data_IF_143875604899
#
_entry.id   IF_143875604899
#
_cell.length_a   1.000
_cell.length_b   1.000
_cell.length_c   1.000
_cell.angle_alpha   90.00
_cell.angle_beta   90.00
_cell.angle_gamma   90.00
#
_symmetry.space_group_name_H-M   'P 1'
#
loop_
_entity.id
_entity.type
_entity.pdbx_description
1 polymer ?
#
# COMPACT_ATOMS: atom_id res chain seq x y z
N UNK A 1 14.49 9.08 34.25
CA UNK A 1 15.40 8.25 33.04
C UNK A 1 15.93 9.58 32.34
N UNK A 2 17.34 10.11 32.53
CA UNK A 2 17.94 10.80 31.39
C UNK A 2 17.43 11.40 29.78
N UNK A 3 16.71 12.07 29.55
CA UNK A 3 16.19 12.27 28.58
C UNK A 3 17.54 12.29 27.46
N UNK A 4 18.54 12.44 28.03
CA UNK A 4 19.72 13.16 27.00
C UNK A 4 20.57 12.30 26.90
N UNK A 5 20.64 10.97 27.74
CA UNK A 5 21.60 9.78 27.68
C UNK A 5 20.64 8.82 26.39
N UNK A 6 22.17 8.08 25.83
CA UNK A 6 21.52 7.92 25.23
C UNK A 6 21.04 5.73 25.14
N UNK A 7 19.85 5.58 25.18
CA UNK A 7 19.29 3.86 24.99
C UNK A 7 20.84 2.75 25.40
N UNK A 8 20.76 1.44 25.72
CA UNK A 8 21.09 0.56 25.60
C UNK A 8 21.78 0.14 24.00
N UNK A 9 23.31 0.12 23.65
CA UNK A 9 22.76 -0.62 22.17
C UNK A 9 21.79 -1.29 22.14
N UNK A 10 21.37 -2.58 22.53
CA UNK A 10 21.03 -3.41 22.31
C UNK A 10 19.51 -3.13 22.23
N UNK A 11 19.09 -2.42 22.74
CA UNK A 11 17.58 -1.44 22.60
C UNK A 11 17.47 -0.82 20.91
N UNK A 12 18.54 0.12 20.62
CA UNK A 12 19.18 0.77 19.41
C UNK A 12 18.97 -0.58 18.38
N UNK A 13 19.31 -1.54 18.67
CA UNK A 13 19.68 -2.43 17.19
C UNK A 13 17.75 -3.37 17.03
N UNK A 14 17.50 -3.41 18.22
CA UNK A 14 16.06 -3.99 18.12
C UNK A 14 14.78 -2.60 17.99
N UNK A 15 15.09 -1.77 18.11
CA UNK A 15 13.98 -0.52 17.86
C UNK A 15 12.88 -0.93 16.73
N UNK A 16 13.52 -1.39 15.57
CA UNK A 16 12.51 -1.60 14.27
C UNK A 16 11.91 -2.81 15.10
N UNK A 17 12.25 -4.08 15.41
CA UNK A 17 11.30 -5.01 15.55
C UNK A 17 10.36 -4.49 17.11
N UNK A 18 10.92 -4.23 18.02
CA UNK A 18 10.07 -3.65 19.07
C UNK A 18 8.68 -2.59 18.52
N UNK A 19 8.99 -1.87 17.97
CA UNK A 19 8.19 -0.56 17.45
C UNK A 19 7.10 -1.41 16.53
N UNK A 20 7.42 -2.73 15.69
CA UNK A 20 6.95 -3.22 14.78
C UNK A 20 5.76 -3.80 15.74
N UNK A 21 6.52 -4.82 16.11
CA UNK A 21 5.93 -5.89 17.77
C UNK A 21 4.63 -5.01 18.33
N UNK A 22 4.86 -4.13 19.06
CA UNK A 22 3.93 -2.48 19.53
C UNK A 22 3.17 -2.21 18.34
N UNK A 23 3.18 -2.23 17.02
CA UNK A 23 2.29 -1.63 16.19
C UNK A 23 1.49 -2.89 16.09
N UNK A 24 1.90 -4.04 15.99
CA UNK A 24 0.90 -5.18 15.34
C UNK A 24 -0.08 -5.34 17.04
N UNK A 25 0.29 -5.51 18.06
CA UNK A 25 -0.69 -5.69 19.25
C UNK A 25 -1.32 -4.44 19.04
N UNK A 26 -1.27 -3.30 18.91
CA UNK A 26 -2.12 -1.87 18.73
C UNK A 26 -2.96 -2.38 17.97
N UNK A 27 -2.70 -2.41 16.63
CA UNK A 27 -3.31 -2.88 15.59
C UNK A 27 -4.74 -4.15 16.03
N UNK A 28 -4.19 -5.24 16.06
CA UNK A 28 -4.86 -6.20 16.27
C UNK A 28 -5.88 -6.08 17.78
N UNK A 29 -5.71 -5.13 18.63
CA UNK A 29 -6.26 -4.79 19.58
C UNK A 29 -7.48 -4.07 19.09
N UNK A 30 -7.98 -3.60 18.08
CA UNK A 30 -9.15 -2.72 17.65
C UNK A 30 -9.92 -3.71 17.44
N UNK A 31 -10.13 -4.66 16.18
CA UNK A 31 -11.02 -5.63 16.31
C UNK A 31 -11.64 -6.57 17.46
N UNK A 32 -10.14 -7.21 18.36
CA UNK A 32 -10.30 -7.53 19.52
C UNK A 32 -11.52 -6.56 20.44
N UNK A 33 -10.69 -5.28 20.54
CA UNK A 33 -11.97 -4.62 21.56
C UNK A 33 -13.23 -4.40 21.06
N UNK A 34 -13.47 -3.94 19.38
CA UNK A 34 -14.91 -3.46 19.24
C UNK A 34 -15.60 -5.27 18.80
N UNK A 35 -14.89 -6.44 18.99
CA UNK A 35 -15.62 -7.44 18.63
C UNK A 35 -15.99 -8.07 17.49
N UNK A 36 -15.09 -7.62 16.39
CA UNK A 36 -15.62 -7.52 15.14
C UNK A 36 -14.87 -6.86 14.31
N UNK A 37 -15.04 -6.92 12.79
CA UNK A 37 -14.88 -5.96 11.85
C UNK A 37 -16.00 -5.25 11.67
N UNK A 38 -16.49 -4.01 11.29
CA UNK A 38 -17.00 -2.98 10.51
C UNK A 38 -17.70 -3.61 9.10
N UNK A 39 -18.77 -3.69 9.07
CA UNK A 39 -19.23 -3.60 7.40
C UNK A 39 -19.70 -2.39 7.34
N UNK A 40 -19.08 -1.96 6.64
CA UNK A 40 -18.85 -0.25 6.39
C UNK A 40 -20.10 -0.14 5.39
N UNK A 41 -20.82 0.82 4.50
CA UNK A 41 -21.31 1.17 3.69
C UNK A 41 -20.77 0.27 2.28
N UNK A 42 -19.50 0.43 2.32
CA UNK A 42 -18.76 -0.07 1.47
C UNK A 42 -18.74 -1.53 1.29
N UNK A 43 -18.48 -1.79 2.01
CA UNK A 43 -18.47 -3.48 2.51
C UNK A 43 -19.60 -4.14 2.10
N UNK A 44 -20.84 -3.47 2.39
CA UNK A 44 -22.37 -4.20 1.61
C UNK A 44 -22.20 -3.59 0.20
N UNK A 45 -21.78 -2.57 -0.44
CA UNK A 45 -21.92 -2.44 -1.67
C UNK A 45 -20.87 -2.79 -2.95
N UNK A 46 -19.30 -2.90 -2.03
CA UNK A 46 -18.64 -3.90 -3.34
C UNK A 46 -17.39 -4.53 -2.66
N UNK A 47 -17.17 -4.78 -1.53
CA UNK A 47 -15.84 -5.22 -0.82
C UNK A 47 -16.32 -6.70 -1.09
N UNK A 48 -17.29 -7.08 -0.28
CA UNK A 48 -17.83 -8.50 -0.47
C UNK A 48 -17.90 -8.89 -2.00
N UNK A 49 -18.75 -8.46 -2.54
CA UNK A 49 -18.52 -8.35 -3.99
C UNK A 49 -17.08 -8.69 -4.87
N UNK A 50 -16.37 -7.83 -4.79
CA UNK A 50 -15.49 -8.14 -5.45
C UNK A 50 -14.30 -9.23 -4.63
N UNK A 51 -14.56 -9.08 -3.70
CA UNK A 51 -13.49 -10.46 -3.01
C UNK A 51 -14.08 -11.80 -3.35
N UNK A 52 -15.27 -11.94 -3.75
CA UNK A 52 -16.18 -13.10 -4.61
C UNK A 52 -15.62 -13.20 -6.10
N UNK A 53 -16.05 -12.15 -6.90
CA UNK A 53 -15.19 -12.22 -8.02
C UNK A 53 -13.83 -12.32 -8.39
N UNK A 54 -13.21 -12.09 -7.40
CA UNK A 54 -11.78 -11.94 -7.37
C UNK A 54 -10.78 -13.59 -7.77
N UNK A 55 -11.54 -15.14 -7.66
CA UNK A 55 -11.59 -16.34 -8.13
C UNK A 55 -11.85 -16.65 -9.67
N UNK A 56 -13.21 -15.88 -9.65
CA UNK A 56 -14.31 -16.33 -10.99
C UNK A 56 -14.93 -15.25 -10.81
N UNK A 57 -14.06 -14.37 -11.96
CA UNK A 57 -15.09 -12.98 -12.83
C UNK A 57 -16.32 -13.24 -13.38
N UNK A 58 -17.53 -12.93 -13.46
CA UNK A 58 -18.35 -12.90 -13.93
C UNK A 58 -19.37 -11.60 -14.28
N UNK A 59 -18.85 -11.29 -15.49
CA UNK A 59 -18.73 -9.83 -16.29
C UNK A 59 -19.35 -10.43 -17.30
N UNK A 60 -20.06 -11.52 -17.27
CA UNK A 60 -21.28 -12.13 -18.69
C UNK A 60 -22.42 -12.17 -17.84
N UNK A 61 -22.58 -12.34 -16.46
CA UNK A 61 -23.68 -12.43 -14.90
C UNK A 61 -23.85 -10.93 -14.52
N UNK A 62 -22.88 -10.62 -14.16
CA UNK A 62 -23.10 -9.31 -13.37
C UNK A 62 -22.59 -7.93 -13.50
N UNK A 63 -24.08 -7.25 -14.56
CA UNK A 63 -23.37 -5.87 -15.07
C UNK A 63 -22.66 -4.75 -14.33
N UNK A 64 -23.79 -4.87 -13.95
CA UNK A 64 -23.06 -3.70 -12.20
C UNK A 64 -23.51 -4.13 -10.74
N UNK A 65 -23.22 -4.78 -10.82
CA UNK A 65 -23.82 -5.80 -9.00
C UNK A 65 -23.18 -4.71 -7.99
N UNK A 66 -22.16 -4.18 -8.50
CA UNK A 66 -21.14 -3.52 -7.11
C UNK A 66 -21.24 -1.91 -7.63
N UNK A 67 -22.50 -1.48 -8.65
CA UNK A 67 -22.77 -0.27 -9.53
C UNK A 67 -21.13 0.13 -10.49
N UNK A 68 -20.63 1.69 -10.26
CA UNK A 68 -18.86 1.71 -11.00
C UNK A 68 -18.03 1.10 -10.08
N UNK A 69 -17.63 0.21 -9.24
CA UNK A 69 -16.79 -0.24 -8.07
C UNK A 69 -17.01 -1.59 -8.60
N UNK A 70 -17.71 -2.02 -9.44
CA UNK A 70 -17.92 -3.89 -9.85
C UNK A 70 -16.69 -3.93 -10.37
N UNK A 71 -15.79 -3.23 -11.19
CA UNK A 71 -14.32 -3.21 -12.06
C UNK A 71 -13.44 -2.93 -11.42
N UNK A 72 -13.59 -2.47 -10.41
CA UNK A 72 -11.80 -2.13 -9.31
C UNK A 72 -10.99 -3.26 -8.58
N UNK A 73 -10.49 -2.91 -8.83
CA UNK A 73 -8.71 -4.51 -8.63
C UNK A 73 -9.61 -5.15 -7.08
N UNK A 74 -9.61 -6.20 -7.61
CA UNK A 74 -10.70 -7.41 -6.71
C UNK A 74 -9.96 -8.16 -5.52
N UNK A 75 -8.40 -8.43 -5.85
CA UNK A 75 -7.60 -9.25 -5.20
C UNK A 75 -7.17 -8.70 -3.47
N UNK A 76 -7.27 -7.70 -3.34
CA UNK A 76 -6.88 -6.87 -2.01
C UNK A 76 -8.20 -7.35 -1.29
N UNK A 77 -9.62 -7.58 -1.72
CA UNK A 77 -10.90 -8.01 -0.58
C UNK A 77 -10.60 -9.17 -0.63
N UNK A 78 -10.12 -10.17 -1.57
CA UNK A 78 -10.12 -11.92 -1.60
C UNK A 78 -9.89 -12.05 -0.22
N UNK A 79 -8.90 -11.70 0.30
CA UNK A 79 -8.71 -12.37 1.97
C UNK A 79 -9.42 -12.31 3.36
N UNK A 80 -10.07 -11.23 2.75
CA UNK A 80 -11.61 -10.58 3.73
C UNK A 80 -12.82 -11.74 3.79
N UNK A 81 -13.12 -12.02 2.12
CA UNK A 81 -13.99 -12.50 1.71
C UNK A 81 -13.91 -13.99 2.16
N UNK A 82 -12.65 -14.51 1.64
CA UNK A 82 -12.70 -15.94 1.96
C UNK A 82 -12.46 -16.13 3.72
N UNK A 83 -12.21 -15.35 4.45
CA UNK A 83 -12.47 -15.41 5.77
C UNK A 83 -13.99 -15.56 6.24
N UNK A 84 -14.44 -14.66 6.05
CA UNK A 84 -15.85 -14.61 6.14
C UNK A 84 -16.49 -15.67 5.62
N UNK A 85 -16.23 -15.96 4.34
CA UNK A 85 -17.30 -17.30 4.07
C UNK A 85 -16.66 -18.65 4.34
N UNK A 86 -15.14 -18.80 4.50
CA UNK A 86 -15.41 -19.76 5.77
C UNK A 86 -15.76 -19.94 6.76
N UNK A 87 -16.18 -19.14 7.65
CA UNK A 87 -16.95 -18.96 9.09
C UNK A 87 -16.04 -18.42 10.16
N UNK A 88 -15.08 -17.80 10.04
CA UNK A 88 -14.02 -17.33 10.62
C UNK A 88 -14.38 -16.14 11.58
N UNK A 89 -14.63 -16.27 12.72
CA UNK A 89 -15.30 -15.18 13.50
C UNK A 89 -14.65 -13.68 12.87
N UNK A 90 -15.13 -12.20 12.94
CA UNK A 90 -14.97 -10.81 12.98
C UNK A 90 -13.93 -10.81 13.50
N UNK A 91 -13.62 -10.67 14.56
CA UNK A 91 -12.03 -10.82 15.45
C UNK A 91 -11.09 -11.17 14.65
N UNK A 92 -10.91 -12.52 14.47
CA UNK A 92 -9.68 -13.14 13.94
C UNK A 92 -9.98 -13.09 12.47
N UNK A 93 -10.64 -13.02 11.68
CA UNK A 93 -10.88 -11.79 10.40
C UNK A 93 -9.94 -10.92 10.44
N UNK A 94 -10.71 -9.64 11.23
CA UNK A 94 -10.21 -8.40 11.45
C UNK A 94 -8.43 -8.82 12.56
N UNK A 95 -8.06 -9.07 12.59
CA UNK A 95 -6.73 -9.77 13.57
C UNK A 95 -5.79 -10.07 12.58
N UNK A 96 -6.50 -10.74 11.54
CA UNK A 96 -5.62 -11.19 10.21
C UNK A 96 -4.97 -10.12 9.21
N UNK A 97 -6.48 -9.41 9.23
CA UNK A 97 -6.29 -8.16 8.48
C UNK A 97 -5.47 -7.03 8.95
N UNK A 98 -5.67 -6.72 10.17
CA UNK A 98 -4.65 -5.86 11.05
C UNK A 98 -2.87 -6.53 10.97
N UNK A 99 -2.78 -7.54 11.35
CA UNK A 99 -1.43 -8.22 11.33
C UNK A 99 -0.74 -7.80 9.95
N UNK A 100 -1.18 -7.47 9.08
CA UNK A 100 -0.75 -7.13 7.60
C UNK A 100 -1.01 -5.81 7.40
N UNK A 101 -1.90 -5.18 7.62
CA UNK A 101 -1.67 -3.93 8.46
C UNK A 101 -0.69 -2.89 9.04
N UNK A 102 0.04 -4.10 9.70
CA UNK A 102 0.61 -3.49 10.63
C UNK A 102 2.15 -3.45 9.76
N UNK A 103 2.32 -3.98 8.68
CA UNK A 103 3.85 -3.60 8.21
C UNK A 103 3.70 -2.25 7.27
N UNK A 104 2.98 -1.32 7.58
CA UNK A 104 3.35 0.11 7.28
C UNK A 104 4.09 0.52 8.88
N UNK A 105 3.92 0.04 9.88
CA UNK A 105 4.65 0.54 10.96
C UNK A 105 6.44 0.26 10.70
N UNK A 106 7.24 -0.66 10.33
CA UNK A 106 8.49 -0.23 10.04
C UNK A 106 8.51 0.69 8.72
N UNK A 107 8.00 0.83 7.71
CA UNK A 107 8.13 1.78 6.94
C UNK A 107 8.51 2.98 7.14
N UNK A 108 7.21 3.63 8.50
CA UNK A 108 7.07 4.49 9.10
C UNK A 108 8.26 4.85 10.15
N UNK A 109 8.00 4.17 10.90
CA UNK A 109 9.51 4.33 11.48
C UNK A 109 10.91 4.32 10.93
N UNK A 110 11.16 3.66 10.36
CA UNK A 110 11.98 4.58 8.82
C UNK A 110 12.23 5.68 8.43
N UNK A 111 11.16 6.07 8.10
CA UNK A 111 10.74 7.57 7.58
C UNK A 111 10.71 8.50 8.85
N UNK A 112 10.50 8.12 10.10
CA UNK A 112 10.55 8.85 11.63
C UNK A 112 11.89 9.20 11.70
N UNK A 113 12.89 7.93 11.37
CA UNK A 113 14.36 8.09 11.92
C UNK A 113 15.26 8.91 10.94
N UNK A 114 14.76 9.14 9.10
CA UNK A 114 14.96 9.92 8.28
C UNK A 114 14.85 11.31 9.04
N UNK A 115 13.83 11.54 9.43
CA UNK A 115 13.27 12.97 9.78
C UNK A 115 14.02 13.25 11.12
N UNK A 116 14.57 12.44 12.32
CA UNK A 116 15.03 12.37 13.18
C UNK A 116 15.99 11.29 13.70
N UNK A 117 17.37 11.88 13.32
CA UNK A 117 18.36 10.98 13.21
C UNK A 117 19.00 10.25 14.54
N UNK A 118 18.66 11.61 15.55
CA UNK A 118 19.48 11.82 16.87
C UNK A 118 19.47 10.04 17.71
N UNK A 119 19.87 9.68 18.77
CA UNK A 119 20.40 8.43 19.21
C UNK A 119 20.18 8.88 20.86
N UNK A 120 19.38 9.96 21.53
CA UNK A 120 19.20 10.12 22.68
C UNK A 120 17.67 9.40 22.76
N UNK A 121 17.23 9.16 24.09
CA UNK A 121 16.11 8.79 24.68
C UNK A 121 14.97 9.97 23.98
N UNK A 122 15.33 11.35 23.80
CA UNK A 122 14.27 12.28 23.72
C UNK A 122 14.07 12.09 22.36
N UNK A 123 15.12 11.51 21.62
CA UNK A 123 15.19 11.34 19.80
C UNK A 123 14.15 10.02 20.36
N UNK A 124 14.39 9.25 20.34
CA UNK A 124 13.58 8.11 19.89
C UNK A 124 11.89 8.14 20.18
N UNK A 125 11.62 8.80 21.50
CA UNK A 125 10.49 9.33 22.14
C UNK A 125 9.90 9.93 20.39
N UNK A 126 10.55 10.93 20.24
CA UNK A 126 10.02 11.45 19.08
C UNK A 126 9.36 11.21 18.38
N UNK A 127 10.29 9.99 17.33
CA UNK A 127 10.44 8.71 16.54
C UNK A 127 8.61 8.23 17.21
N UNK A 128 8.80 7.55 18.33
CA UNK A 128 7.76 7.09 18.60
C UNK A 128 6.05 7.65 18.72
N UNK A 129 6.47 8.99 18.90
CA UNK A 129 5.28 9.81 19.30
C UNK A 129 4.96 9.86 17.54
N UNK A 130 6.03 10.37 16.61
CA UNK A 130 5.11 10.69 15.29
C UNK A 130 4.92 9.34 14.58
N UNK A 131 5.25 7.84 14.67
CA UNK A 131 5.14 6.70 14.45
C UNK A 131 3.04 6.63 15.02
N UNK A 132 3.22 7.28 16.32
CA UNK A 132 1.73 7.12 16.67
C UNK A 132 1.04 8.20 15.90
N UNK A 133 1.77 9.31 16.24
CA UNK A 133 0.24 9.81 15.44
C UNK A 133 -0.18 9.86 13.79
N UNK A 134 0.98 9.04 13.37
CA UNK A 134 0.78 8.87 11.99
C UNK A 134 -0.38 7.96 11.74
N UNK A 135 -0.35 7.17 12.73
CA UNK A 135 -1.42 5.86 12.55
C UNK A 135 -3.05 6.25 13.55
N UNK A 136 -2.58 7.46 14.14
CA UNK A 136 -3.82 8.02 14.92
C UNK A 136 -5.09 9.18 14.04
N UNK A 137 -4.64 8.89 13.04
CA UNK A 137 -5.62 9.88 12.02
C UNK A 137 -7.22 8.81 11.78
N UNK A 138 -8.01 9.80 12.12
CA UNK A 138 -9.29 9.33 12.29
C UNK A 138 -9.67 8.17 11.26
N UNK A 139 -9.28 8.95 10.04
CA UNK A 139 -9.51 7.88 8.53
C UNK A 139 -8.65 6.67 8.38
N UNK A 140 -7.45 6.57 8.63
CA UNK A 140 -6.26 5.39 9.25
C UNK A 140 -7.35 4.69 10.54
N UNK A 141 -8.00 4.97 11.76
CA UNK A 141 -8.20 4.06 12.42
C UNK A 141 -9.62 3.78 12.09
N UNK A 142 -10.31 4.00 10.95
CA UNK A 142 -11.58 3.42 10.47
C UNK A 142 -11.01 3.06 9.73
N UNK A 143 -10.43 2.70 8.81
CA UNK A 143 -9.99 1.84 8.47
C UNK A 143 -9.22 0.34 8.61
N UNK A 144 -8.65 0.86 10.55
CA UNK A 144 -8.54 -0.80 11.13
C UNK A 144 -9.80 -1.56 11.29
N UNK A 145 -10.89 -0.67 11.45
CA UNK A 145 -12.33 -1.73 11.99
C UNK A 145 -13.13 -1.97 10.24
N UNK A 146 -13.05 -1.78 9.35
CA UNK A 146 -13.14 -1.45 7.92
C UNK A 146 -12.95 -2.43 7.68
N UNK A 147 -13.89 -3.62 6.25
CA UNK A 147 -13.43 -4.01 4.93
C UNK A 147 -12.41 -3.55 4.26
N UNK A 148 -12.17 -2.18 4.17
CA UNK A 148 -11.13 -1.27 2.96
C UNK A 148 -9.79 -1.87 2.80
N UNK A 149 -9.34 -1.87 1.43
CA UNK A 149 -8.21 -2.03 1.29
C UNK A 149 -7.75 -1.53 0.95
N UNK A 150 -8.02 0.37 1.15
CA UNK A 150 -7.04 1.56 1.23
C UNK A 150 -5.96 1.18 1.67
N UNK A 151 -5.61 0.87 3.31
CA UNK A 151 -4.45 0.82 3.94
C UNK A 151 -3.45 -0.28 3.64
N UNK A 152 -4.22 -1.51 2.97
CA UNK A 152 -3.43 -2.28 2.50
C UNK A 152 -2.73 -2.07 1.40
N UNK A 153 -3.66 -1.01 0.23
CA UNK A 153 -2.92 -1.10 -0.73
C UNK A 153 -1.87 -0.10 -0.80
N UNK A 154 -1.89 0.95 0.06
CA UNK A 154 -0.77 1.91 0.76
C UNK A 154 0.39 1.44 1.00
N UNK A 155 0.30 -0.04 1.72
CA UNK A 155 1.70 -0.09 2.42
C UNK A 155 3.05 -0.47 1.26
N UNK A 156 2.65 -0.86 0.15
CA UNK A 156 4.12 -0.90 -0.36
C UNK A 156 4.74 0.46 -0.66
N UNK A 157 3.54 1.98 -0.91
CA UNK A 157 3.77 3.14 -0.94
C UNK A 157 4.35 3.78 -0.08
N UNK A 158 4.41 2.96 1.15
CA UNK A 158 4.82 3.73 2.18
C UNK A 158 6.40 3.12 2.23
N UNK A 159 6.52 1.90 2.15
CA UNK A 159 7.85 1.43 1.73
C UNK A 159 8.76 1.51 0.48
N UNK A 160 7.94 1.90 -0.65
CA UNK A 160 8.71 2.47 -1.56
C UNK A 160 9.74 4.43 -1.10
N UNK A 161 9.03 4.57 -0.23
CA UNK A 161 9.41 5.88 0.44
C UNK A 161 10.31 5.24 2.39
N UNK A 162 10.12 4.69 2.40
CA UNK A 162 11.08 4.08 3.43
C UNK A 162 12.65 3.49 2.94
N UNK A 163 12.65 3.36 1.38
CA UNK A 163 12.90 2.48 0.64
C UNK A 163 14.43 3.73 0.28
N UNK A 164 13.69 4.83 0.09
CA UNK A 164 14.79 5.99 -0.54
C UNK A 164 15.62 6.34 0.63
N UNK A 165 14.63 6.57 2.08
CA UNK A 165 15.32 7.23 3.19
C UNK A 165 17.10 6.48 3.90
N UNK A 166 16.99 5.45 2.82
CA UNK A 166 18.54 4.83 3.08
C UNK A 166 19.42 4.87 1.66
N UNK A 167 18.67 5.82 0.79
CA UNK A 167 20.03 6.53 -0.14
C UNK A 167 21.12 6.98 0.02
N UNK A 168 22.11 6.90 -0.14
CA UNK A 168 23.73 7.82 0.50
C UNK A 168 24.82 7.90 -0.62
N UNK A 169 23.64 7.94 -1.91
CA UNK A 169 24.41 8.73 -3.44
C UNK A 169 25.86 7.54 -3.97
N UNK A 170 25.55 6.23 -2.63
CA UNK A 170 26.45 4.66 -3.11
C UNK A 170 25.86 4.29 -4.59
N UNK A 171 26.61 3.09 -4.80
CA UNK A 171 26.27 1.82 -6.11
C UNK A 171 25.31 1.41 -5.59
N UNK A 172 25.02 0.95 -4.39
CA UNK A 172 24.14 0.45 -3.74
C UNK A 172 22.36 1.03 -4.09
N UNK A 173 22.70 2.28 -4.25
CA UNK A 173 21.43 3.10 -4.50
C UNK A 173 20.51 2.64 -5.62
N UNK A 174 20.70 2.10 -6.68
CA UNK A 174 20.27 1.27 -7.58
C UNK A 174 19.39 0.28 -7.42
N UNK A 175 19.89 -0.30 -6.86
CA UNK A 175 18.67 -1.43 -6.20
C UNK A 175 17.57 -0.62 -5.08
N UNK A 176 17.83 0.07 -4.22
CA UNK A 176 17.19 0.34 -3.58
C UNK A 176 15.98 1.74 -4.27
N UNK A 177 16.59 2.39 -5.51
CA UNK A 177 15.69 2.72 -6.46
C UNK A 177 14.75 1.45 -7.40
N UNK A 178 15.50 0.58 -7.96
CA UNK A 178 14.84 -0.53 -8.26
C UNK A 178 13.49 -0.79 -7.42
N UNK A 179 13.98 -1.51 -6.00
CA UNK A 179 12.65 -1.96 -5.27
C UNK A 179 11.57 -0.73 -4.44
N UNK A 180 12.31 0.52 -4.44
CA UNK A 180 11.33 1.59 -4.46
C UNK A 180 10.31 1.78 -5.70
N UNK A 181 10.89 1.47 -6.84
CA UNK A 181 9.64 1.65 -8.05
C UNK A 181 8.78 0.81 -7.95
N UNK A 182 9.63 -0.67 -7.78
CA UNK A 182 8.70 -1.69 -7.80
C UNK A 182 7.52 -1.49 -6.98
N UNK A 183 7.70 -1.40 -5.59
CA UNK A 183 6.88 -1.02 -4.82
C UNK A 183 6.08 0.13 -4.85
N UNK A 184 6.09 1.28 -5.33
CA UNK A 184 5.48 1.95 -6.00
C UNK A 184 4.62 1.49 -7.39
N UNK A 185 5.03 1.18 -8.08
CA UNK A 185 4.42 0.79 -9.40
C UNK A 185 2.90 -0.57 -8.80
N UNK A 186 3.77 -1.42 -7.85
CA UNK A 186 2.62 -2.73 -6.73
C UNK A 186 1.44 -1.61 -6.28
N UNK A 187 1.91 -1.22 -6.05
CA UNK A 187 0.66 0.40 -4.74
C UNK A 187 -0.30 0.92 -5.75
N UNK A 188 0.48 1.73 -7.14
CA UNK A 188 -0.81 2.12 -7.88
C UNK A 188 -1.42 0.78 -8.53
N UNK A 189 -0.75 -0.42 -8.90
CA UNK A 189 -2.02 -1.46 -9.16
C UNK A 189 -2.76 -1.99 -8.56
N UNK A 190 -2.40 -1.86 -6.99
CA UNK A 190 -3.79 -2.13 -5.94
C UNK A 190 -5.10 -1.10 -5.61
N UNK A 191 -4.18 0.12 -5.97
CA UNK A 191 -5.25 0.87 -6.10
C UNK A 191 -4.51 2.14 -6.92
N UNK A 192 -5.38 2.61 -7.87
CA UNK A 192 -5.14 3.74 -8.67
C UNK A 192 -5.30 5.26 -8.45
N UNK A 193 -5.66 5.19 -7.00
CA UNK A 193 -5.47 6.58 -6.07
C UNK A 193 -4.16 6.83 -5.44
N UNK A 194 -3.30 5.87 -5.61
CA UNK A 194 -2.10 5.83 -4.93
C UNK A 194 -1.02 6.85 -6.01
N UNK A 195 -1.82 6.56 -7.12
CA UNK A 195 -1.32 6.98 -8.48
C UNK A 195 -0.65 8.60 -8.53
N UNK A 196 -1.16 9.95 -8.07
CA UNK A 196 -0.54 10.79 -7.50
C UNK A 196 0.34 10.96 -6.27
N UNK A 197 0.48 10.35 -5.64
CA UNK A 197 1.68 10.43 -4.93
C UNK A 197 2.71 9.51 -5.18
N UNK A 198 2.79 8.51 -6.00
CA UNK A 198 3.37 8.36 -6.70
C UNK A 198 4.20 8.64 -7.66
N UNK A 199 3.71 10.03 -7.96
CA UNK A 199 4.31 10.63 -8.64
C UNK A 199 5.65 11.70 -7.92
N UNK A 200 5.73 11.49 -7.15
CA UNK A 200 6.77 11.81 -6.11
C UNK A 200 7.79 11.43 -6.24
N UNK A 201 7.81 10.20 -6.70
CA UNK A 201 8.72 8.68 -6.16
C UNK A 201 10.21 9.19 -7.05
N UNK A 202 9.70 10.00 -8.69
CA UNK A 202 11.33 10.52 -9.22
C UNK A 202 12.07 11.18 -8.36
N UNK A 203 11.23 12.65 -7.87
CA UNK A 203 12.19 13.28 -7.06
C UNK A 203 12.97 12.62 -6.07
N UNK A 204 12.43 11.83 -5.07
CA UNK A 204 13.28 10.87 -4.30
C UNK A 204 14.08 10.25 -4.59
N UNK A 205 14.06 9.89 -5.46
CA UNK A 205 15.24 8.84 -6.00
C UNK A 205 16.37 9.68 -6.90
N UNK A 206 16.20 11.13 -6.98
CA UNK A 206 17.02 12.08 -6.96
C UNK A 206 18.03 12.24 -5.86
N UNK A 207 17.83 12.19 -4.86
CA UNK A 207 18.41 11.97 -2.99
C UNK A 207 20.11 11.46 -3.48
N UNK A 208 20.65 12.23 -2.99
CA UNK A 208 21.99 12.20 -3.03
C UNK A 208 22.88 11.85 -4.34
N UNK A 209 22.33 12.29 -5.76
CA UNK A 209 22.68 12.03 -6.68
C UNK A 209 23.23 13.49 -6.93
N UNK A 210 25.04 13.15 -7.77
CA UNK A 210 25.84 14.11 -7.80
C UNK A 210 26.20 14.87 -8.81
N UNK A 211 26.33 13.74 -10.17
CA UNK A 211 26.13 13.61 -11.47
C UNK A 211 25.09 13.22 -12.25
N UNK A 212 24.95 14.03 -13.09
CA UNK A 212 23.19 13.87 -14.16
C UNK A 212 23.43 12.13 -15.04
N UNK A 213 24.81 11.29 -14.91
CA UNK A 213 23.77 10.06 -14.97
C UNK A 213 23.86 9.31 -14.53
N UNK A 214 23.92 9.47 -13.42
CA UNK A 214 24.23 8.60 -11.83
C UNK A 214 22.40 8.58 -11.73
N UNK A 215 21.75 10.46 -11.82
CA UNK A 215 20.41 11.25 -11.59
C UNK A 215 19.46 10.12 -12.99
N UNK A 216 20.10 10.72 -14.33
CA UNK A 216 19.49 9.76 -15.52
C UNK A 216 19.25 8.08 -14.96
N UNK A 217 20.26 7.34 -14.70
CA UNK A 217 20.23 6.11 -14.38
C UNK A 217 19.24 5.43 -13.31
N UNK A 218 19.22 6.13 -12.26
CA UNK A 218 18.21 5.85 -11.10
C UNK A 218 16.93 6.61 -11.28
N UNK A 219 16.18 7.69 -12.19
CA UNK A 219 15.32 7.87 -12.73
C UNK A 219 14.85 6.52 -13.62
N UNK A 220 15.57 6.04 -14.57
CA UNK A 220 15.06 5.30 -15.71
C UNK A 220 14.87 3.89 -15.03
N UNK A 221 15.58 3.42 -14.26
CA UNK A 221 15.27 2.16 -13.52
C UNK A 221 13.92 2.17 -12.53
N UNK A 222 14.22 3.29 -11.49
CA UNK A 222 12.71 3.27 -10.88
C UNK A 222 11.35 3.29 -11.37
N UNK A 223 11.50 4.49 -12.46
CA UNK A 223 10.46 4.47 -13.73
C UNK A 223 10.18 3.34 -14.49
N UNK A 224 11.18 2.47 -14.57
CA UNK A 224 10.76 1.07 -15.74
C UNK A 224 10.43 0.01 -14.06
N UNK A 225 10.51 0.17 -13.18
CA UNK A 225 10.63 -1.04 -12.13
C UNK A 225 9.15 -0.75 -11.72
N UNK A 226 8.60 0.60 -11.47
CA UNK A 226 7.08 1.16 -11.39
C UNK A 226 6.27 0.36 -12.36
N UNK A 227 6.60 0.80 -13.47
CA UNK A 227 5.89 0.17 -14.39
C UNK A 227 5.99 -1.79 -14.52
N UNK A 228 6.70 -2.11 -14.34
CA UNK A 228 6.97 -3.46 -14.18
C UNK A 228 6.31 -3.66 -12.45
N UNK A 229 6.08 -3.01 -11.45
CA UNK A 229 5.16 -3.81 -10.16
C UNK A 229 3.45 -3.38 -10.32
N UNK A 230 3.46 -2.24 -11.07
CA UNK A 230 1.91 -2.44 -11.94
C UNK A 230 1.59 -3.06 -12.62
N UNK A 231 2.21 -4.13 -13.53
CA UNK A 231 2.19 -4.96 -14.45
C UNK A 231 2.11 -6.07 -13.47
N UNK A 232 2.65 -6.37 -12.63
CA UNK A 232 2.54 -7.68 -11.89
C UNK A 232 1.36 -7.49 -10.70
N UNK A 233 1.02 -6.09 -10.46
CA UNK A 233 0.05 -6.65 -9.26
C UNK A 233 -1.49 -6.53 -9.97
N UNK A 234 -1.50 -5.10 -11.57
CA UNK A 234 -2.96 -4.74 -11.89
C UNK A 234 -2.81 -5.78 -13.22
N UNK A 235 -1.89 -6.29 -13.96
CA UNK A 235 -1.85 -6.45 -15.19
C UNK A 235 -2.72 -7.30 -15.42
N UNK A 236 -3.15 -8.56 -15.11
CA UNK A 236 -4.32 -9.66 -15.14
C UNK A 236 -5.04 -9.04 -15.14
N UNK A 237 -5.88 -8.23 -14.19
CA UNK A 237 -7.05 -7.74 -14.10
C UNK A 237 -7.10 -6.78 -15.15
N UNK A 238 -6.45 -5.73 -15.66
CA UNK A 238 -6.59 -4.89 -16.71
C UNK A 238 -6.84 -5.34 -17.72
N UNK A 239 -6.24 -6.81 -17.83
CA UNK A 239 -6.67 -7.34 -19.20
C UNK A 239 -7.42 -8.12 -19.06
N UNK A 240 -8.27 -8.64 -18.23
CA UNK A 240 -9.57 -9.15 -18.20
C UNK A 240 -10.82 -7.86 -18.37
N UNK A 241 -10.50 -7.01 -17.82
CA UNK A 241 -11.56 -5.55 -18.29
C UNK A 241 -11.18 -5.38 -19.89
N UNK A 242 -10.02 -4.96 -20.27
CA UNK A 242 -9.66 -4.90 -21.73
C UNK A 242 -9.99 -5.90 -22.35
N UNK A 243 -10.31 -7.40 -22.27
CA UNK A 243 -11.29 -8.41 -23.18
C UNK A 243 -12.68 -8.28 -22.82
N UNK A 244 -13.23 -7.16 -21.65
CA UNK A 244 -14.98 -7.38 -21.79
C UNK A 244 -15.33 -5.71 -22.24
N UNK A 245 -14.03 -5.12 -22.08
CA UNK A 245 -14.88 -3.22 -21.85
C UNK A 245 -14.26 -2.45 -23.19
N UNK A 246 -12.83 -3.45 -23.78
CA UNK A 246 -12.07 -2.42 -24.42
C UNK A 246 -11.32 -1.64 -23.32
N UNK A 247 -11.50 -1.41 -22.10
CA UNK A 247 -10.80 -0.24 -21.46
C UNK A 247 -10.21 -0.90 -20.21
N UNK A 248 -8.83 -1.03 -19.62
CA UNK A 248 -7.99 -2.08 -18.38
C UNK A 248 -7.95 -0.93 -17.33
N UNK A 249 -8.60 -0.13 -17.56
CA UNK A 249 -9.04 0.84 -15.95
C UNK A 249 -10.68 1.51 -15.99
N UNK A 250 -11.72 -0.04 -16.88
CA UNK A 250 -12.69 0.82 -16.75
C UNK A 250 -13.67 1.06 -15.37
N UNK A 251 -14.49 1.74 -14.91
CA UNK A 251 -15.11 2.88 -16.59
C UNK A 251 -14.65 3.88 -16.71
N UNK A 252 -13.16 4.43 -15.97
CA UNK A 252 -12.39 5.59 -16.12
C UNK A 252 -12.09 5.54 -17.32
N UNK A 253 -12.25 6.97 -18.09
CA UNK A 253 -11.76 7.38 -19.22
C UNK A 253 -12.45 6.39 -20.26
N UNK A 254 -13.44 5.64 -20.08
CA UNK A 254 -14.24 5.16 -21.20
C UNK A 254 -14.41 5.56 -22.48
N UNK A 255 -14.61 6.81 -22.91
CA UNK A 255 -14.38 7.36 -23.88
C UNK A 255 -13.03 7.38 -24.61
N UNK A 256 -12.52 7.66 -24.05
CA UNK A 256 -10.72 7.55 -24.88
C UNK A 256 -10.77 6.51 -25.35
N UNK A 257 -10.99 5.52 -24.63
CA UNK A 257 -10.66 3.96 -24.94
C UNK A 257 -11.30 4.04 -26.34
N UNK A 258 -12.88 3.59 -25.98
CA UNK A 258 -13.52 4.00 -26.83
C UNK A 258 -13.09 4.67 -28.61
N UNK A 259 -12.70 5.56 -28.38
CA UNK A 259 -12.39 6.30 -29.67
C UNK A 259 -10.63 5.58 -30.03
N UNK A 260 -9.78 5.53 -29.42
CA UNK A 260 -8.95 4.64 -29.30
C UNK A 260 -9.03 3.33 -30.34
N UNK A 261 -9.93 2.65 -30.05
CA UNK A 261 -10.20 0.99 -30.22
C UNK A 261 -10.98 1.32 -31.44
N UNK A 262 -11.51 2.23 -32.01
CA UNK A 262 -11.73 2.50 -33.14
C UNK A 262 -11.03 3.34 -34.05
N UNK A 263 -10.24 3.80 -33.83
CA UNK A 263 -8.92 4.18 -34.76
C UNK A 263 -8.08 3.46 -34.94
N UNK A 264 -8.15 2.58 -33.57
CA UNK A 264 -7.26 0.96 -34.10
C UNK A 264 -7.42 -0.10 -34.90
N UNK A 265 -8.79 -0.22 -35.39
CA UNK A 265 -9.55 -1.41 -35.52
C UNK A 265 -9.97 -2.85 -34.64
N UNK A 266 -9.91 -2.16 -33.60
CA UNK A 266 -10.41 -3.48 -32.26
C UNK A 266 -11.00 -3.59 -31.71
N UNK A 267 -12.52 -2.76 -31.82
CA UNK A 267 -13.92 -3.07 -31.76
C UNK A 267 -14.27 -1.97 -32.50
#
# INVERSE_FOLDING_TARGET
>A
MNLESSPPRLLLACEPALVWLLGLFAFMAVPVALGGLGLSWDALNHHVYLGWIAQSPRFDRDLLAAASQSSQYPYLYWPMYRLATAGVSGVVAGGALASIASLAVPAVWMIARWCCPGRTWMDFLLRLSGVFLAFMGGVTLSLLDSTSNDFLAAIPLLWAFAVCTLLDGGPSDRRKVALSGLLAGIAVGFKLSNGPIALVMPVMWLIGTKAVPQAAARLSIGMLLSFIGGLIAYGWWGFQLWQQYGNPIYPLYHEWFSNLNRFAGIL
#
